data_IF_822878352009
#
_entry.id   IF_822878352009
#
_cell.length_a   1.000
_cell.length_b   1.000
_cell.length_c   1.000
_cell.angle_alpha   90.00
_cell.angle_beta   90.00
_cell.angle_gamma   90.00
#
_symmetry.space_group_name_H-M   'P 1'
#
loop_
_entity.id
_entity.type
_entity.pdbx_description
1 polymer ?
#
# COMPACT_ATOMS: atom_id res chain seq x y z
N UNK A 1 -8.47 61.44 -16.76
CA UNK A 1 -9.87 61.99 -17.82
C UNK A 1 -10.97 60.87 -17.40
N UNK A 2 -12.01 60.79 -16.67
CA UNK A 2 -13.05 62.02 -17.10
C UNK A 2 -14.31 60.97 -17.88
N UNK A 3 -15.18 60.44 -17.71
CA UNK A 3 -16.51 61.04 -16.72
C UNK A 3 -17.43 59.85 -17.13
N UNK A 4 -18.06 59.97 -16.01
CA UNK A 4 -19.60 60.20 -15.48
C UNK A 4 -20.46 59.57 -15.99
N UNK A 5 -21.38 59.02 -15.27
CA UNK A 5 -23.24 59.31 -15.17
C UNK A 5 -23.99 58.88 -16.01
N UNK A 6 -24.99 58.26 -15.82
CA UNK A 6 -26.20 58.47 -14.91
C UNK A 6 -27.15 57.47 -15.05
N UNK A 7 -27.58 56.75 -14.32
CA UNK A 7 -29.09 57.45 -13.22
C UNK A 7 -30.24 57.60 -14.14
N UNK A 8 -31.06 56.79 -14.00
CA UNK A 8 -32.65 56.93 -13.97
C UNK A 8 -33.06 55.62 -14.58
N UNK A 9 -34.40 55.44 -13.99
CA UNK A 9 -35.45 55.91 -12.93
C UNK A 9 -36.99 55.37 -12.85
N UNK A 10 -37.57 55.13 -11.94
CA UNK A 10 -38.91 54.03 -12.10
C UNK A 10 -39.77 55.13 -12.48
N UNK A 11 -40.96 54.66 -12.80
CA UNK A 11 -42.46 55.21 -12.61
C UNK A 11 -43.60 54.36 -12.10
N UNK A 12 -44.02 54.11 -11.22
CA UNK A 12 -45.01 54.93 -10.59
C UNK A 12 -46.03 54.05 -11.11
N UNK A 13 -47.25 54.27 -9.27
CA UNK A 13 -48.39 53.15 -9.32
C UNK A 13 -49.46 54.24 -9.96
N UNK A 14 -50.50 53.32 -10.27
CA UNK A 14 -51.69 53.68 -9.65
C UNK A 14 -52.39 53.34 -11.30
N UNK A 15 -53.70 52.00 -11.11
CA UNK A 15 -55.07 52.57 -11.27
C UNK A 15 -55.86 51.35 -11.04
N UNK A 16 -56.30 51.24 -9.44
CA UNK A 16 -57.13 49.81 -9.30
C UNK A 16 -58.44 50.10 -10.28
N UNK A 17 -59.20 49.38 -10.42
CA UNK A 17 -60.16 49.27 -10.64
C UNK A 17 -60.77 48.31 -10.76
N UNK A 18 -61.69 48.34 -9.30
CA UNK A 18 -62.48 47.31 -8.89
C UNK A 18 -63.70 46.89 -10.22
N UNK A 19 -64.12 45.42 -10.04
CA UNK A 19 -64.98 45.08 -10.42
C UNK A 19 -65.92 44.00 -9.48
N UNK A 20 -67.34 44.44 -9.16
CA UNK A 20 -67.75 43.28 -8.18
C UNK A 20 -67.92 42.28 -7.96
N UNK A 21 -68.20 41.09 -6.84
CA UNK A 21 -68.47 40.36 -6.67
C UNK A 21 -69.75 40.03 -6.97
N UNK A 22 -69.72 38.61 -7.64
CA UNK A 22 -70.86 37.33 -7.55
C UNK A 22 -69.83 36.26 -6.66
N UNK A 23 -70.85 35.31 -5.70
CA UNK A 23 -70.79 34.64 -5.24
C UNK A 23 -70.62 33.37 -6.32
N UNK A 24 -69.42 32.34 -6.73
CA UNK A 24 -69.94 31.06 -6.54
C UNK A 24 -69.10 31.00 -5.89
N UNK A 25 -69.12 29.24 -5.45
CA UNK A 25 -69.10 28.80 -4.39
C UNK A 25 -67.90 27.21 -5.55
N UNK A 26 -66.56 27.71 -5.94
CA UNK A 26 -65.66 26.58 -5.97
C UNK A 26 -65.16 25.82 -5.46
N UNK A 27 -66.15 24.43 -4.66
CA UNK A 27 -65.72 24.14 -4.18
C UNK A 27 -64.43 22.83 -4.74
N UNK A 28 -63.10 23.73 -4.67
CA UNK A 28 -61.62 22.89 -5.01
C UNK A 28 -62.10 21.47 -4.13
N UNK A 29 -62.92 20.47 -4.48
CA UNK A 29 -62.44 19.29 -3.82
C UNK A 29 -60.77 18.72 -3.83
N UNK A 30 -60.17 18.72 -2.94
CA UNK A 30 -58.91 18.39 -2.33
C UNK A 30 -59.48 16.54 -2.92
N UNK A 31 -59.37 16.01 -3.32
CA UNK A 31 -59.32 14.64 -3.81
C UNK A 31 -57.71 14.52 -3.28
N UNK A 32 -57.64 14.45 -2.20
CA UNK A 32 -56.37 13.53 -1.26
C UNK A 32 -56.98 12.18 -1.79
N UNK A 33 -55.93 11.67 -2.75
CA UNK A 33 -55.99 10.29 -3.67
C UNK A 33 -55.06 9.83 -2.23
N UNK A 34 -55.89 9.69 -0.88
CA UNK A 34 -55.42 8.49 0.10
C UNK A 34 -55.72 7.22 -0.46
N UNK A 35 -54.69 6.70 -1.13
CA UNK A 35 -54.67 4.80 -2.07
C UNK A 35 -55.15 4.48 -0.16
N UNK A 36 -56.54 3.18 -0.76
CA UNK A 36 -57.11 2.69 0.45
C UNK A 36 -56.08 2.02 1.33
N UNK A 37 -55.89 1.71 2.61
CA UNK A 37 -55.08 1.21 3.01
C UNK A 37 -54.43 -0.47 2.92
N UNK A 38 -55.84 -1.27 2.23
CA UNK A 38 -55.41 -2.36 1.48
C UNK A 38 -54.65 -1.93 0.45
N UNK A 39 -54.35 -1.48 -0.18
CA UNK A 39 -53.83 -1.35 -1.58
C UNK A 39 -51.83 -0.69 -1.16
N UNK A 40 -51.88 -0.49 -0.13
CA UNK A 40 -50.22 -0.25 0.90
C UNK A 40 -50.01 -1.71 1.30
N UNK A 41 -51.13 -2.27 1.65
CA UNK A 41 -50.39 -3.59 2.71
C UNK A 41 -49.86 -4.90 1.21
N UNK A 42 -50.83 -4.66 0.24
CA UNK A 42 -50.31 -5.59 -0.50
C UNK A 42 -48.51 -6.04 -1.08
N UNK A 43 -48.27 -4.55 -1.28
CA UNK A 43 -46.59 -4.29 -1.69
C UNK A 43 -46.09 -4.51 -0.53
N UNK A 44 -45.92 -3.59 0.80
CA UNK A 44 -45.45 -3.95 1.78
C UNK A 44 -45.29 -5.65 1.84
N UNK A 45 -46.40 -6.52 1.97
CA UNK A 45 -46.12 -7.68 2.60
C UNK A 45 -45.24 -8.59 1.13
N UNK A 46 -45.34 -8.04 0.13
CA UNK A 46 -44.75 -9.22 -0.75
C UNK A 46 -42.82 -7.97 -0.67
N UNK A 47 -42.44 -7.08 -0.15
CA UNK A 47 -41.37 -6.48 -0.54
C UNK A 47 -40.88 -7.19 1.21
N UNK A 48 -41.83 -7.87 1.86
CA UNK A 48 -40.90 -8.06 3.32
C UNK A 48 -41.22 -10.07 2.76
N UNK A 49 -41.72 -10.55 2.08
CA UNK A 49 -41.18 -12.05 1.60
C UNK A 49 -40.05 -11.82 0.59
N UNK A 50 -39.97 -10.76 -0.15
CA UNK A 50 -39.05 -10.67 -0.97
C UNK A 50 -37.23 -10.85 -0.01
N UNK A 51 -37.69 -9.74 0.94
CA UNK A 51 -36.72 -9.87 2.34
C UNK A 51 -36.10 -10.74 2.75
N UNK A 52 -37.43 -11.97 2.94
CA UNK A 52 -36.89 -13.15 3.98
C UNK A 52 -36.61 -14.07 2.62
N UNK A 53 -36.96 -14.39 1.40
CA UNK A 53 -36.31 -15.09 0.36
C UNK A 53 -34.72 -14.98 0.32
N UNK A 54 -34.59 -13.18 0.03
CA UNK A 54 -32.89 -12.86 0.26
C UNK A 54 -32.18 -13.35 1.25
N UNK A 55 -32.82 -13.31 2.77
CA UNK A 55 -32.01 -13.43 3.73
C UNK A 55 -31.79 -15.34 4.05
N UNK A 56 -33.10 -16.07 3.22
CA UNK A 56 -32.02 -17.36 2.79
C UNK A 56 -31.56 -17.56 2.03
N UNK A 57 -31.05 -16.85 0.85
CA UNK A 57 -30.28 -17.12 0.02
C UNK A 57 -30.97 -17.82 -0.86
N UNK A 58 -32.59 -17.68 -1.13
CA UNK A 58 -33.28 -17.79 -2.03
C UNK A 58 -33.46 -16.81 -3.20
N UNK A 59 -32.14 -16.51 -3.82
CA UNK A 59 -31.81 -15.61 -4.90
C UNK A 59 -33.10 -15.23 -5.95
N UNK A 60 -33.29 -16.52 -6.48
CA UNK A 60 -34.20 -16.71 -7.86
C UNK A 60 -35.55 -16.42 -7.27
N UNK A 61 -35.89 -16.74 -6.02
CA UNK A 61 -37.66 -16.32 -5.70
C UNK A 61 -37.81 -14.89 -4.93
N UNK A 62 -36.40 -14.28 -4.43
CA UNK A 62 -35.89 -13.18 -4.30
C UNK A 62 -36.30 -11.69 -5.35
N UNK A 63 -35.47 -12.22 -6.39
CA UNK A 63 -35.76 -11.73 -7.84
C UNK A 63 -37.10 -11.99 -8.43
N UNK A 64 -37.70 -13.06 -8.79
CA UNK A 64 -39.01 -13.16 -9.03
C UNK A 64 -39.62 -12.29 -7.91
N UNK A 65 -39.76 -11.50 -6.89
CA UNK A 65 -40.73 -11.02 -5.90
C UNK A 65 -40.34 -9.64 -6.08
N UNK A 66 -39.06 -9.37 -5.95
CA UNK A 66 -38.67 -7.89 -6.50
C UNK A 66 -39.09 -7.11 -8.15
N UNK A 67 -39.28 -8.11 -9.06
CA UNK A 67 -39.69 -7.84 -10.36
C UNK A 67 -40.84 -7.60 -10.38
N UNK A 68 -41.72 -8.30 -9.67
CA UNK A 68 -42.79 -8.45 -9.20
C UNK A 68 -43.33 -6.90 -8.53
N UNK A 69 -42.56 -6.81 -7.42
CA UNK A 69 -43.08 -5.50 -6.75
C UNK A 69 -42.67 -4.12 -7.47
N UNK A 70 -41.22 -3.99 -8.39
CA UNK A 70 -40.97 -2.84 -9.41
C UNK A 70 -41.70 -2.77 -10.29
N UNK A 71 -43.35 -3.98 -10.44
CA UNK A 71 -44.14 -3.71 -11.72
C UNK A 71 -45.14 -2.77 -10.94
N UNK A 72 -45.27 -3.02 -9.79
CA UNK A 72 -46.52 -2.92 -8.79
C UNK A 72 -46.49 -1.70 -8.50
N UNK A 73 -45.34 -1.25 -8.01
CA UNK A 73 -44.86 -0.04 -7.32
C UNK A 73 -43.38 0.32 -7.95
N UNK A 74 -43.64 1.25 -8.93
CA UNK A 74 -42.56 1.56 -9.73
C UNK A 74 -41.44 2.69 -9.22
N UNK A 75 -41.87 3.41 -8.34
CA UNK A 75 -41.83 4.46 -7.20
C UNK A 75 -40.81 3.95 -6.18
N UNK A 76 -41.25 2.84 -6.05
CA UNK A 76 -40.38 2.43 -4.54
C UNK A 76 -38.91 2.14 -4.88
N UNK A 77 -38.18 3.25 -5.06
CA UNK A 77 -36.72 2.89 -4.90
C UNK A 77 -36.13 1.49 -4.02
N UNK A 78 -36.17 1.56 -2.83
CA UNK A 78 -35.97 0.58 -1.64
C UNK A 78 -35.90 -1.08 -2.92
N UNK A 79 -37.13 -1.35 -3.36
CA UNK A 79 -37.31 -2.29 -4.52
C UNK A 79 -35.98 -2.46 -5.84
N UNK A 80 -35.77 -1.72 -6.11
CA UNK A 80 -34.95 -1.61 -6.99
C UNK A 80 -33.74 -1.79 -6.49
N UNK A 81 -33.38 -1.25 -5.35
CA UNK A 81 -32.02 -1.39 -4.53
C UNK A 81 -31.78 -3.03 -4.05
N UNK A 82 -32.81 -3.30 -3.34
CA UNK A 82 -32.34 -4.42 -3.13
C UNK A 82 -32.59 -5.75 -4.09
N UNK A 83 -33.56 -5.39 -5.53
CA UNK A 83 -33.22 -6.22 -6.84
C UNK A 83 -31.61 -6.46 -6.76
N UNK A 84 -31.07 -4.98 -7.82
CA UNK A 84 -30.11 -4.75 -7.76
C UNK A 84 -28.49 -5.43 -6.97
N UNK A 85 -29.46 -5.93 -5.59
CA UNK A 85 -28.32 -6.39 -4.70
C UNK A 85 -28.24 -8.10 -4.79
N UNK A 86 -29.56 -8.11 -5.17
CA UNK A 86 -29.79 -9.39 -5.97
C UNK A 86 -29.18 -10.01 -7.10
N UNK A 87 -29.15 -9.40 -8.15
CA UNK A 87 -28.22 -9.32 -9.15
C UNK A 87 -27.00 -9.48 -8.85
N UNK A 88 -26.52 -8.47 -8.04
CA UNK A 88 -24.74 -8.23 -8.26
C UNK A 88 -24.49 -10.03 -7.64
N UNK A 89 -25.41 -10.61 -6.72
CA UNK A 89 -25.12 -11.89 -5.86
C UNK A 89 -25.30 -13.00 -6.68
N UNK A 90 -26.01 -12.94 -7.85
CA UNK A 90 -26.15 -13.08 -8.84
C UNK A 90 -25.47 -13.48 -10.36
N UNK A 91 -24.46 -12.28 -10.20
CA UNK A 91 -23.12 -12.03 -11.08
C UNK A 91 -24.11 -11.76 -12.15
N UNK A 92 -25.20 -11.14 -12.29
CA UNK A 92 -25.94 -10.46 -13.10
C UNK A 92 -25.64 -8.99 -13.17
N UNK A 93 -24.26 -8.31 -13.06
CA UNK A 93 -23.82 -7.17 -13.23
C UNK A 93 -24.55 -5.84 -14.08
N UNK A 94 -25.44 -6.41 -15.43
CA UNK A 94 -25.54 -5.42 -16.60
C UNK A 94 -27.13 -5.26 -15.92
N UNK A 95 -27.87 -6.39 -15.21
CA UNK A 95 -29.36 -5.96 -14.86
C UNK A 95 -29.01 -5.37 -13.47
N UNK A 96 -28.06 -5.22 -12.90
CA UNK A 96 -27.92 -4.64 -11.69
C UNK A 96 -27.46 -3.59 -11.76
N UNK A 97 -26.80 -2.82 -12.57
CA UNK A 97 -26.40 -1.33 -13.34
C UNK A 97 -27.76 -0.61 -13.34
N UNK A 98 -28.54 -1.46 -14.76
CA UNK A 98 -29.60 -0.44 -15.12
C UNK A 98 -30.99 -0.55 -14.22
N UNK A 99 -31.05 -1.49 -13.14
CA UNK A 99 -32.16 -1.41 -11.89
C UNK A 99 -31.81 -0.47 -10.61
N UNK A 100 -30.40 -0.17 -10.68
CA UNK A 100 -29.43 0.35 -9.73
C UNK A 100 -29.64 2.13 -10.36
N UNK A 101 -29.41 2.49 -11.38
CA UNK A 101 -30.00 3.63 -12.18
C UNK A 101 -31.34 4.47 -11.94
N UNK A 102 -32.28 3.40 -11.66
CA UNK A 102 -33.31 3.49 -11.36
C UNK A 102 -33.65 3.88 -9.78
N UNK A 103 -32.97 3.35 -9.13
CA UNK A 103 -32.71 3.40 -7.61
C UNK A 103 -32.30 4.76 -7.30
N UNK A 104 -31.33 5.16 -7.44
CA UNK A 104 -30.76 6.45 -7.56
C UNK A 104 -31.60 7.15 -8.18
N UNK A 105 -32.29 7.50 -9.27
CA UNK A 105 -32.65 8.23 -9.86
C UNK A 105 -33.74 8.81 -8.56
N UNK A 106 -34.68 7.61 -8.07
CA UNK A 106 -35.96 7.97 -6.94
C UNK A 106 -35.45 7.99 -6.01
N UNK A 107 -34.15 8.08 -5.23
CA UNK A 107 -33.26 8.18 -3.80
C UNK A 107 -32.34 8.44 -4.34
N UNK A 108 -31.65 9.64 -4.72
CA UNK A 108 -30.68 10.44 -5.10
C UNK A 108 -29.28 10.58 -3.84
N UNK A 109 -30.24 10.55 -2.86
CA UNK A 109 -29.86 11.28 -1.10
C UNK A 109 -29.61 9.81 -0.33
N UNK A 110 -29.57 8.81 -0.92
CA UNK A 110 -29.66 7.34 -0.26
C UNK A 110 -27.77 6.85 -0.34
N UNK A 111 -27.03 7.46 0.02
CA UNK A 111 -25.88 6.30 -0.15
C UNK A 111 -25.44 4.92 -0.16
N UNK A 112 -26.59 4.00 -0.06
CA UNK A 112 -26.14 2.61 -0.28
C UNK A 112 -26.98 2.30 -2.01
N UNK A 113 -27.88 3.05 -2.32
CA UNK A 113 -27.89 3.29 -3.80
C UNK A 113 -26.37 3.31 -4.73
N UNK A 114 -25.52 4.13 -4.39
CA UNK A 114 -24.74 4.63 -4.80
C UNK A 114 -23.83 3.99 -5.01
N UNK A 115 -23.61 2.97 -3.99
CA UNK A 115 -22.61 1.81 -3.78
C UNK A 115 -22.46 0.70 -4.44
N UNK A 116 -23.88 0.58 -4.64
CA UNK A 116 -24.47 -0.82 -5.23
C UNK A 116 -24.08 -0.67 -6.88
N UNK A 117 -24.30 0.54 -7.26
CA UNK A 117 -23.95 0.93 -8.68
C UNK A 117 -22.98 1.14 -9.06
N UNK A 118 -22.23 1.88 -8.17
CA UNK A 118 -20.42 1.32 -8.27
C UNK A 118 -19.87 -0.07 -8.53
N UNK A 119 -20.43 -1.03 -7.40
CA UNK A 119 -20.15 -2.15 -7.63
C UNK A 119 -20.30 -2.79 -8.93
N UNK A 120 -21.55 -2.34 -9.11
CA UNK A 120 -22.47 -3.15 -10.54
C UNK A 120 -21.31 -2.66 -11.73
N UNK A 121 -20.99 -1.60 -11.77
CA UNK A 121 -19.79 -0.98 -12.83
C UNK A 121 -18.58 -1.36 -12.98
N UNK A 122 -17.72 -1.23 -11.36
CA UNK A 122 -16.65 -2.07 -11.36
C UNK A 122 -16.75 -3.46 -11.98
N UNK A 123 -17.94 -4.18 -11.78
CA UNK A 123 -17.44 -5.54 -12.15
C UNK A 123 -17.73 -5.76 -13.78
N UNK A 124 -18.22 -5.00 -14.39
CA UNK A 124 -18.63 -4.89 -15.64
C UNK A 124 -17.07 -4.17 -16.55
N UNK A 125 -16.12 -3.76 -15.88
CA UNK A 125 -15.13 -3.29 -16.18
C UNK A 125 -15.35 -1.81 -17.05
N UNK A 126 -16.23 -1.37 -15.92
CA UNK A 126 -16.90 0.56 -16.63
C UNK A 126 -16.14 1.41 -15.40
N UNK A 127 -14.79 1.56 -15.32
CA UNK A 127 -14.57 2.04 -14.59
C UNK A 127 -14.69 3.94 -13.99
N UNK A 128 -14.73 4.41 -15.09
CA UNK A 128 -15.52 6.01 -14.86
C UNK A 128 -16.57 5.67 -14.56
N UNK A 129 -17.66 5.26 -14.68
CA UNK A 129 -19.31 5.02 -14.17
C UNK A 129 -19.00 4.60 -12.55
N UNK A 130 -18.28 3.60 -12.56
CA UNK A 130 -17.71 3.15 -11.12
C UNK A 130 -17.23 4.24 -9.98
N UNK A 131 -16.26 4.98 -10.67
CA UNK A 131 -15.50 6.02 -9.67
C UNK A 131 -16.51 7.20 -9.51
N UNK A 132 -17.23 7.31 -10.79
CA UNK A 132 -18.60 8.46 -10.42
C UNK A 132 -19.52 7.82 -9.50
N UNK A 133 -20.10 7.04 -9.43
CA UNK A 133 -21.13 6.17 -8.48
C UNK A 133 -20.58 6.47 -6.80
N UNK A 134 -19.12 5.73 -7.10
CA UNK A 134 -18.42 5.91 -5.47
C UNK A 134 -18.07 7.27 -4.66
N UNK A 135 -17.96 7.84 -5.78
CA UNK A 135 -17.52 9.62 -5.54
C UNK A 135 -19.21 10.29 -4.94
N UNK A 136 -20.17 9.71 -5.64
CA UNK A 136 -22.06 10.18 -5.46
C UNK A 136 -21.90 9.87 -3.70
N UNK A 137 -21.68 8.62 -4.10
CA UNK A 137 -21.64 7.83 -2.07
C UNK A 137 -21.06 8.67 -1.07
N UNK A 138 -19.55 8.84 -1.54
CA UNK A 138 -18.84 9.66 -1.00
C UNK A 138 -19.20 10.80 -0.37
N UNK A 139 -19.57 11.99 -1.01
CA UNK A 139 -20.25 12.71 -1.10
C UNK A 139 -21.47 12.71 0.42
N UNK A 140 -22.64 11.81 0.10
CA UNK A 140 -22.92 11.51 0.81
C UNK A 140 -22.57 11.22 2.62
N UNK A 141 -21.89 9.75 2.38
CA UNK A 141 -21.26 9.36 3.37
C UNK A 141 -19.66 9.01 3.68
N UNK A 142 -19.20 10.55 4.06
CA UNK A 142 -17.63 10.56 3.74
C UNK A 142 -16.26 9.58 4.30
N UNK A 143 -17.60 8.92 5.52
CA UNK A 143 -16.62 7.70 6.26
C UNK A 143 -16.78 6.24 5.71
N UNK A 144 -17.61 6.14 4.49
CA UNK A 144 -17.79 4.79 4.43
C UNK A 144 -16.74 4.40 3.68
N UNK A 145 -16.21 3.63 4.53
CA UNK A 145 -14.83 2.52 4.43
C UNK A 145 -15.47 1.72 3.02
N UNK A 146 -16.33 1.19 2.77
CA UNK A 146 -16.74 0.31 1.50
C UNK A 146 -16.48 0.86 0.33
N UNK A 147 -16.75 2.05 0.23
CA UNK A 147 -17.28 2.97 -1.08
C UNK A 147 -15.66 3.55 -1.05
N UNK A 148 -14.91 4.01 -0.33
CA UNK A 148 -13.89 4.47 0.31
C UNK A 148 -12.64 3.21 -0.83
N UNK A 149 -12.92 2.03 -0.45
CA UNK A 149 -12.09 0.78 -0.88
C UNK A 149 -12.35 0.54 -1.80
N UNK A 150 -13.33 0.36 -2.83
CA UNK A 150 -13.63 0.25 -4.00
C UNK A 150 -13.52 1.87 -4.39
N UNK A 151 -13.53 3.11 -4.51
CA UNK A 151 -12.94 3.80 -5.13
C UNK A 151 -11.75 3.56 -5.65
N UNK A 152 -11.10 3.19 -4.65
CA UNK A 152 -9.20 3.51 -4.80
C UNK A 152 -9.31 2.34 -6.21
N UNK A 153 -9.93 0.97 -5.83
CA UNK A 153 -9.99 -0.05 -6.58
C UNK A 153 -10.34 0.50 -8.47
N UNK A 154 -11.60 0.90 -8.19
CA UNK A 154 -12.00 1.10 -9.69
C UNK A 154 -10.81 2.71 -10.32
N UNK A 155 -10.11 3.78 -9.31
CA UNK A 155 -9.28 4.34 -10.05
C UNK A 155 -8.06 3.41 -10.39
N UNK A 156 -7.90 2.56 -9.88
CA UNK A 156 -6.84 1.38 -10.14
C UNK A 156 -6.83 0.76 -11.67
N UNK A 157 -8.37 0.12 -11.80
CA UNK A 157 -8.75 -0.12 -12.76
C UNK A 157 -8.54 1.14 -13.93
N UNK A 158 -8.80 2.48 -13.89
CA UNK A 158 -8.85 3.07 -14.86
C UNK A 158 -7.29 3.73 -14.64
N UNK A 159 -6.35 3.28 -14.31
CA UNK A 159 -5.31 3.63 -14.34
C UNK A 159 -4.74 4.87 -13.83
N UNK A 160 -5.81 5.73 -12.52
CA UNK A 160 -5.59 6.55 -11.88
C UNK A 160 -4.85 6.40 -10.24
N UNK A 161 -3.32 5.93 -10.84
CA UNK A 161 -2.98 5.19 -9.48
C UNK A 161 -2.55 6.20 -8.77
N UNK A 162 -2.74 7.74 -9.08
CA UNK A 162 -2.23 9.09 -8.03
C UNK A 162 -3.17 9.21 -7.09
N UNK A 163 -4.89 8.93 -7.81
CA UNK A 163 -5.94 9.08 -6.93
C UNK A 163 -5.84 7.76 -6.10
N UNK A 164 -5.70 6.31 -6.40
CA UNK A 164 -6.20 5.30 -6.43
C UNK A 164 -5.45 5.35 -4.23
N UNK A 165 -3.71 5.75 -4.80
CA UNK A 165 -2.95 6.27 -3.89
C UNK A 165 -3.52 6.95 -2.64
N UNK A 166 -3.90 8.56 -2.78
CA UNK A 166 -4.51 9.07 -1.89
C UNK A 166 -5.78 8.86 -1.46
N UNK A 167 -6.91 8.25 -1.74
CA UNK A 167 -8.14 7.10 -1.66
C UNK A 167 -7.64 6.22 -0.37
N UNK A 168 -6.67 5.15 -1.13
CA UNK A 168 -6.01 4.01 -0.33
C UNK A 168 -5.70 4.14 1.01
N UNK A 169 -4.61 5.97 0.60
CA UNK A 169 -4.05 6.41 2.34
C UNK A 169 -4.78 7.00 3.38
N UNK A 170 -5.98 7.41 2.95
CA UNK A 170 -6.76 7.69 3.88
C UNK A 170 -7.60 6.69 4.31
N UNK A 171 -8.09 5.75 4.05
CA UNK A 171 -8.32 4.50 4.15
C UNK A 171 -7.43 4.00 5.04
N UNK A 172 -6.10 4.29 5.18
CA UNK A 172 -5.22 3.11 5.85
C UNK A 172 -4.83 3.43 7.22
N UNK A 173 -5.51 4.95 7.38
CA UNK A 173 -5.17 5.40 8.54
C UNK A 173 -6.30 5.58 9.29
N UNK A 174 -7.59 5.33 8.56
CA UNK A 174 -8.39 4.54 9.70
C UNK A 174 -8.59 2.94 9.90
N UNK A 175 -7.99 2.43 8.85
CA UNK A 175 -7.70 0.75 9.14
C UNK A 175 -6.46 0.23 8.84
N UNK A 176 -4.85 0.44 9.73
CA UNK A 176 -3.92 0.48 9.14
C UNK A 176 -3.54 -1.23 9.77
N UNK A 177 -4.25 -1.86 9.58
CA UNK A 177 -3.94 -3.32 9.89
C UNK A 177 -4.97 -3.79 8.80
N UNK A 178 -5.71 -3.44 8.00
CA UNK A 178 -6.62 -4.28 7.14
C UNK A 178 -5.62 -4.73 5.42
N UNK A 179 -5.12 -6.18 5.62
CA UNK A 179 -4.91 -6.45 4.62
C UNK A 179 -5.20 -5.64 3.04
N UNK A 180 -6.69 -6.37 2.96
CA UNK A 180 -7.09 -5.70 1.74
C UNK A 180 -7.10 -4.16 1.68
N UNK A 181 -6.85 -3.16 2.45
CA UNK A 181 -6.65 -1.89 1.90
C UNK A 181 -4.95 -1.70 1.48
N UNK A 182 -4.07 -2.60 2.75
CA UNK A 182 -2.68 -2.78 2.18
C UNK A 182 -2.08 -3.02 1.03
N UNK A 183 -2.59 -3.80 1.00
CA UNK A 183 -2.60 -4.73 -0.51
C UNK A 183 -3.08 -3.86 -1.83
N UNK A 184 -4.38 -3.01 -1.86
CA UNK A 184 -4.82 -2.33 -2.89
C UNK A 184 -3.87 -0.98 -2.80
N UNK A 185 -3.07 -0.70 -1.91
CA UNK A 185 -2.78 0.38 -1.47
C UNK A 185 -1.30 -0.02 -2.00
N UNK A 186 -0.49 -0.63 -1.46
CA UNK A 186 0.54 -1.61 -2.44
C UNK A 186 0.21 -1.44 -4.17
N UNK A 187 -0.59 -1.78 -4.58
CA UNK A 187 -0.51 -1.93 -5.77
C UNK A 187 -0.20 -0.39 -6.44
N UNK A 188 -1.31 0.21 -6.08
CA UNK A 188 -1.20 1.27 -6.40
C UNK A 188 0.23 2.39 -6.45
N UNK A 189 0.89 2.23 -5.83
CA UNK A 189 2.36 2.40 -5.16
C UNK A 189 3.33 2.13 -6.39
N UNK A 190 3.08 0.42 -6.24
CA UNK A 190 3.84 -0.21 -7.83
C UNK A 190 3.58 0.03 -8.97
N UNK A 191 1.95 0.33 -9.59
CA UNK A 191 1.69 1.07 -10.54
C UNK A 191 2.14 2.44 -10.34
N UNK A 192 2.08 3.11 -9.87
CA UNK A 192 2.74 4.79 -9.84
C UNK A 192 4.33 4.44 -9.91
N UNK A 193 4.98 3.56 -9.38
CA UNK A 193 6.40 3.62 -9.64
C UNK A 193 6.88 2.87 -10.98
N UNK A 194 6.13 1.71 -11.82
CA UNK A 194 6.44 1.46 -13.39
C UNK A 194 5.83 2.47 -14.41
N UNK A 195 5.10 3.29 -13.95
CA UNK A 195 4.97 4.51 -14.89
C UNK A 195 5.56 5.47 -14.69
N UNK A 196 6.50 5.91 -13.63
CA UNK A 196 7.28 6.49 -13.56
C UNK A 196 8.65 6.28 -14.16
N UNK A 197 9.09 5.06 -13.90
CA UNK A 197 10.17 4.56 -14.38
C UNK A 197 9.98 4.18 -15.96
N UNK A 198 9.08 3.72 -16.41
CA UNK A 198 8.48 3.76 -18.05
C UNK A 198 8.92 5.53 -18.73
N UNK A 199 7.97 6.34 -18.19
CA UNK A 199 8.53 7.75 -18.24
C UNK A 199 9.73 8.22 -18.55
N UNK A 200 10.67 7.79 -17.22
CA UNK A 200 11.62 8.26 -17.39
C UNK A 200 12.73 7.47 -18.65
N UNK A 201 12.08 5.93 -18.98
CA UNK A 201 13.05 5.36 -20.11
C UNK A 201 12.43 6.24 -21.35
N UNK A 202 11.44 6.57 -21.53
CA UNK A 202 10.82 7.32 -22.60
C UNK A 202 11.80 9.00 -22.94
N UNK A 203 11.78 9.61 -21.80
CA UNK A 203 12.20 10.86 -21.68
C UNK A 203 14.15 11.10 -21.90
N UNK A 204 14.30 9.61 -21.47
CA UNK A 204 16.25 9.90 -20.74
C UNK A 204 16.36 8.37 -20.43
N UNK A 205 16.31 7.47 -21.83
CA UNK A 205 16.73 6.12 -21.82
C UNK A 205 18.26 5.70 -22.14
N UNK A 206 18.89 6.98 -21.67
CA UNK A 206 20.16 6.64 -21.69
C UNK A 206 20.64 7.30 -19.87
N UNK A 207 19.63 7.64 -19.57
CA UNK A 207 20.21 8.25 -18.07
C UNK A 207 20.96 7.57 -16.97
N UNK A 208 21.83 7.86 -16.64
CA UNK A 208 22.62 6.91 -15.46
C UNK A 208 21.56 6.80 -14.65
N UNK A 209 20.34 7.78 -13.97
CA UNK A 209 19.20 7.36 -13.55
C UNK A 209 18.20 5.99 -13.47
N UNK A 210 17.91 6.10 -14.89
CA UNK A 210 17.25 4.91 -15.31
C UNK A 210 18.21 3.89 -14.68
N UNK A 211 19.24 3.63 -15.06
CA UNK A 211 20.33 2.68 -15.52
C UNK A 211 20.27 2.62 -13.55
N UNK A 212 20.39 3.45 -12.62
CA UNK A 212 20.19 2.78 -11.00
C UNK A 212 18.82 1.93 -10.91
N UNK A 213 18.21 2.47 -11.75
CA UNK A 213 16.88 1.43 -10.88
C UNK A 213 16.54 0.60 -11.67
N UNK A 214 17.09 0.28 -13.01
CA UNK A 214 17.20 -1.00 -12.88
C UNK A 214 18.27 -1.94 -12.39
N UNK A 215 19.52 -1.35 -12.33
CA UNK A 215 20.28 -1.74 -11.27
C UNK A 215 19.79 -2.27 -10.07
N UNK A 216 19.06 -1.48 -9.18
CA UNK A 216 18.50 -1.71 -7.54
C UNK A 216 17.28 -2.95 -8.36
N UNK A 217 16.51 -2.81 -9.02
CA UNK A 217 15.37 -3.74 -9.38
C UNK A 217 16.15 -5.18 -9.47
N UNK A 218 16.87 -4.99 -10.26
CA UNK A 218 17.62 -6.35 -10.36
C UNK A 218 18.73 -7.42 -8.92
N UNK A 219 18.94 -6.25 -8.30
CA UNK A 219 19.68 -7.02 -6.57
C UNK A 219 18.47 -7.25 -6.54
N UNK A 220 17.22 -6.59 -6.42
CA UNK A 220 15.78 -7.07 -5.19
C UNK A 220 15.63 -8.34 -6.12
N UNK A 221 15.68 -8.82 -7.25
CA UNK A 221 15.62 -10.18 -7.45
C UNK A 221 16.40 -10.96 -8.01
N UNK A 222 17.63 -10.79 -7.20
CA UNK A 222 19.40 -11.84 -6.91
C UNK A 222 19.97 -11.91 -8.08
N UNK A 223 18.93 -11.11 -8.90
CA UNK A 223 20.12 -11.25 -10.30
C UNK A 223 21.21 -10.22 -10.61
N UNK A 224 22.29 -10.55 -9.76
CA UNK A 224 23.65 -9.52 -9.08
C UNK A 224 24.20 -9.72 -10.74
N UNK A 225 24.68 -10.19 -11.56
CA UNK A 225 25.27 -9.87 -12.68
C UNK A 225 24.24 -9.04 -13.50
N UNK A 226 23.34 -8.63 -13.84
CA UNK A 226 22.38 -7.66 -14.31
C UNK A 226 22.46 -6.61 -13.36
N UNK A 227 22.41 -6.74 -12.02
CA UNK A 227 22.72 -5.41 -11.44
C UNK A 227 24.20 -4.82 -11.22
N UNK A 228 25.16 -5.50 -11.49
CA UNK A 228 26.63 -4.86 -11.63
C UNK A 228 26.82 -4.47 -13.40
N UNK A 229 25.96 -5.01 -14.36
CA UNK A 229 25.99 -4.86 -15.75
C UNK A 229 25.74 -3.15 -15.66
N UNK A 230 23.90 -2.88 -14.95
CA UNK A 230 23.53 -1.59 -15.22
C UNK A 230 24.26 -0.46 -14.12
N UNK A 231 24.81 -0.88 -12.97
CA UNK A 231 25.95 -0.18 -12.24
C UNK A 231 27.18 0.37 -13.04
N UNK A 232 27.60 -0.63 -14.12
CA UNK A 232 29.10 -0.21 -14.61
C UNK A 232 28.49 0.99 -16.08
N UNK A 233 26.90 0.54 -16.42
CA UNK A 233 26.12 1.30 -17.51
C UNK A 233 26.26 2.68 -17.04
N UNK A 234 26.00 2.48 -15.83
CA UNK A 234 25.39 4.23 -15.11
C UNK A 234 26.27 4.96 -14.91
N UNK A 235 27.71 4.16 -14.56
CA UNK A 235 29.14 5.13 -13.93
C UNK A 235 29.34 5.52 -15.55
N UNK A 236 29.23 4.75 -16.81
CA UNK A 236 29.98 5.66 -17.94
C UNK A 236 29.07 6.97 -18.49
N UNK A 237 27.78 6.47 -18.27
CA UNK A 237 27.05 7.43 -18.13
C UNK A 237 27.51 8.65 -17.07
N UNK A 238 27.72 8.47 -16.06
CA UNK A 238 28.21 9.38 -15.01
C UNK A 238 28.74 8.98 -14.03
N UNK A 239 30.33 9.31 -13.98
CA UNK A 239 31.40 8.50 -13.10
C UNK A 239 31.30 9.38 -11.73
N UNK A 240 30.49 10.13 -12.02
CA UNK A 240 31.03 10.57 -9.69
C UNK A 240 28.97 10.65 -9.25
N UNK A 241 28.64 9.55 -9.88
CA UNK A 241 27.33 9.36 -9.59
C UNK A 241 27.47 8.24 -8.02
N UNK A 242 27.47 9.53 -6.71
CA UNK A 242 27.54 8.85 -5.39
C UNK A 242 26.87 7.41 -5.60
N UNK A 243 27.22 6.69 -4.60
CA UNK A 243 26.98 5.41 -4.05
C UNK A 243 27.10 4.51 -5.40
N UNK A 244 27.04 4.60 -6.58
CA UNK A 244 27.27 3.53 -7.51
C UNK A 244 28.39 2.84 -6.90
N UNK A 245 29.64 3.25 -7.38
CA UNK A 245 30.92 2.69 -6.84
C UNK A 245 30.57 1.57 -5.50
N UNK A 246 30.50 2.18 -4.73
CA UNK A 246 29.75 1.27 -3.44
C UNK A 246 28.72 0.27 -3.54
N UNK A 247 27.77 0.46 -4.43
CA UNK A 247 26.68 -0.71 -4.73
C UNK A 247 27.34 -1.87 -5.75
N UNK A 248 27.95 -1.66 -6.40
CA UNK A 248 28.86 -2.01 -7.60
C UNK A 248 29.94 -3.00 -6.57
N UNK A 249 30.75 -2.44 -5.56
CA UNK A 249 31.77 -3.38 -5.15
C UNK A 249 31.44 -4.13 -4.16
N UNK A 250 30.23 -3.63 -3.37
CA UNK A 250 29.19 -5.08 -2.58
C UNK A 250 28.91 -6.14 -3.60
N UNK A 251 28.47 -5.92 -4.32
CA UNK A 251 28.18 -7.44 -5.42
C UNK A 251 29.43 -7.72 -5.70
N UNK A 252 30.45 -7.14 -6.28
CA UNK A 252 31.90 -7.85 -6.01
C UNK A 252 32.42 -8.67 -5.12
N UNK A 253 32.38 -8.26 -3.79
CA UNK A 253 32.97 -8.42 -2.95
C UNK A 253 31.71 -9.72 -2.25
N UNK A 254 30.49 -9.92 -2.51
CA UNK A 254 29.42 -10.43 -2.44
C UNK A 254 29.97 -12.10 -3.39
N UNK A 255 30.31 -11.52 -4.62
CA UNK A 255 30.81 -12.52 -5.86
C UNK A 255 32.23 -13.35 -5.50
N UNK A 256 32.89 -12.91 -4.67
CA UNK A 256 34.14 -13.25 -4.05
C UNK A 256 35.24 -12.82 -5.14
N UNK A 257 34.76 -11.67 -5.69
CA UNK A 257 35.92 -10.74 -6.45
C UNK A 257 36.41 -9.41 -5.75
N UNK A 258 37.14 -9.98 -5.16
CA UNK A 258 37.96 -9.01 -3.71
C UNK A 258 38.30 -7.88 -4.28
N UNK A 259 39.39 -8.15 -5.40
CA UNK A 259 40.23 -7.05 -5.87
C UNK A 259 39.89 -5.80 -6.75
N UNK A 260 38.18 -6.07 -7.18
CA UNK A 260 37.63 -5.53 -8.42
C UNK A 260 36.80 -4.80 -7.04
N UNK A 261 36.37 -5.30 -5.87
CA UNK A 261 35.23 -5.16 -4.99
C UNK A 261 36.05 -3.55 -4.17
N UNK A 262 37.64 -3.95 -3.91
CA UNK A 262 38.17 -3.01 -3.23
C UNK A 262 38.59 -1.96 -4.38
N UNK A 263 38.72 -1.96 -5.40
CA UNK A 263 38.95 -0.70 -6.35
C UNK A 263 37.40 -0.01 -6.37
N UNK A 264 36.00 -0.92 -6.55
CA UNK A 264 35.19 -0.41 -6.81
C UNK A 264 34.77 0.94 -5.17
N UNK A 265 35.21 0.10 -3.78
CA UNK A 265 35.13 1.24 -2.62
C UNK A 265 36.70 2.68 -2.88
N UNK A 266 37.39 1.87 -3.17
CA UNK A 266 38.18 3.27 -3.62
C UNK A 266 38.24 4.30 -4.19
N UNK A 267 37.07 3.88 -5.34
CA UNK A 267 36.53 4.92 -5.85
C UNK A 267 35.52 5.52 -5.82
N UNK A 268 34.22 4.96 -4.58
CA UNK A 268 33.43 5.71 -3.98
C UNK A 268 34.52 6.57 -3.42
N UNK A 269 35.64 6.30 -2.21
CA UNK A 269 36.01 6.99 -1.31
C UNK A 269 36.52 8.07 -1.96
N UNK A 270 37.04 8.41 -3.48
CA UNK A 270 37.44 9.69 -4.24
C UNK A 270 36.36 10.27 -4.65
N UNK A 271 35.21 10.19 -4.86
CA UNK A 271 34.07 10.66 -4.63
C UNK A 271 33.91 11.35 -3.34
N UNK A 272 32.99 10.20 -2.74
CA UNK A 272 32.74 10.55 -1.25
C UNK A 272 33.78 10.28 -0.33
N UNK A 273 34.68 10.89 0.32
CA UNK A 273 35.85 10.74 1.17
C UNK A 273 35.30 10.05 2.89
N UNK A 274 34.07 10.63 2.71
CA UNK A 274 33.41 10.75 3.82
C UNK A 274 31.93 9.64 4.32
N UNK A 275 32.26 8.90 3.10
CA UNK A 275 31.59 7.30 3.05
C UNK A 275 31.88 6.65 4.38
N UNK A 276 31.13 6.43 5.45
CA UNK A 276 31.56 5.64 6.64
C UNK A 276 31.35 4.29 5.79
N UNK A 277 30.57 4.04 4.52
CA UNK A 277 29.87 2.64 4.81
C UNK A 277 31.28 1.82 3.72
N UNK A 278 31.26 3.12 2.62
CA UNK A 278 32.83 2.57 1.78
C UNK A 278 34.24 2.23 2.53
N UNK A 279 34.22 3.23 3.63
CA UNK A 279 35.63 2.63 4.50
C UNK A 279 35.39 1.54 5.17
N UNK A 280 34.43 1.71 5.47
CA UNK A 280 34.01 -0.64 6.66
C UNK A 280 34.51 -1.15 5.57
N UNK A 281 33.34 -1.25 4.27
CA UNK A 281 33.79 -2.07 3.52
C UNK A 281 35.18 -2.09 2.33
N UNK A 282 36.02 -0.90 2.53
CA UNK A 282 37.18 -1.21 1.98
C UNK A 282 38.25 -1.80 3.19
N UNK A 283 37.92 -1.37 4.37
CA UNK A 283 38.66 -2.15 5.48
C UNK A 283 38.49 -3.37 5.80
N UNK A 284 37.14 -3.89 5.42
CA UNK A 284 37.02 -5.33 5.64
C UNK A 284 37.56 -6.01 4.34
N UNK A 285 37.62 -5.98 3.14
CA UNK A 285 38.41 -6.58 2.08
C UNK A 285 39.89 -5.72 2.19
N UNK A 286 40.34 -5.20 2.80
CA UNK A 286 42.00 -4.84 3.09
C UNK A 286 42.81 -5.75 4.03
N UNK A 287 41.52 -6.31 5.49
CA UNK A 287 41.82 -7.00 6.08
C UNK A 287 42.06 -8.54 5.60
N UNK A 288 41.80 -8.88 4.62
CA UNK A 288 42.37 -10.52 4.18
C UNK A 288 43.52 -10.51 3.72
N UNK A 289 44.28 -9.34 3.49
CA UNK A 289 45.36 -8.98 2.93
C UNK A 289 46.58 -8.26 4.06
N UNK A 290 46.23 -7.30 4.81
CA UNK A 290 46.64 -6.55 4.91
C UNK A 290 46.25 -5.65 5.93
N UNK A 291 45.99 -6.09 7.49
CA UNK A 291 45.49 -5.90 8.81
C UNK A 291 45.70 -4.05 9.18
N UNK A 292 46.84 -4.33 9.05
CA UNK A 292 47.45 -2.34 9.46
C UNK A 292 46.83 -1.93 8.52
N UNK A 293 46.29 -2.04 7.22
CA UNK A 293 45.86 -0.93 6.09
C UNK A 293 44.21 -0.71 6.28
N UNK A 294 43.91 -2.31 6.70
CA UNK A 294 42.29 -2.18 7.35
C UNK A 294 42.26 -1.38 8.94
N UNK A 295 42.97 -1.54 9.86
CA UNK A 295 42.75 -0.68 10.56
C UNK A 295 42.64 0.84 10.44
N UNK A 296 43.27 1.58 8.85
CA UNK A 296 43.15 2.99 9.30
C UNK A 296 42.47 3.14 8.42
N UNK A 297 41.09 2.22 7.44
CA UNK A 297 40.31 2.37 7.04
C UNK A 297 39.02 2.72 8.03
N UNK A 298 39.16 1.60 9.01
CA UNK A 298 38.06 1.59 9.96
C UNK A 298 38.10 2.40 10.84
N UNK A 299 39.27 3.12 11.26
CA UNK A 299 39.68 4.17 12.06
C UNK A 299 38.94 5.35 11.81
N UNK A 300 38.89 5.49 10.32
CA UNK A 300 38.52 6.53 9.89
C UNK A 300 37.14 6.40 9.67
N UNK A 301 36.33 5.18 9.32
CA UNK A 301 34.65 4.54 8.87
C UNK A 301 34.28 4.94 10.91
N UNK A 302 35.02 4.36 11.48
CA UNK A 302 34.37 5.18 12.87
C UNK A 302 34.64 6.28 13.63
N UNK A 303 35.38 7.35 13.19
CA UNK A 303 35.83 8.49 13.25
C UNK A 303 34.04 9.37 12.58
N UNK A 304 34.01 8.95 11.93
CA UNK A 304 32.76 9.18 10.83
C UNK A 304 31.15 8.78 11.55
N UNK A 305 31.39 7.07 11.87
CA UNK A 305 29.97 7.05 12.83
C UNK A 305 30.60 5.88 13.57
N UNK A 306 30.65 6.68 15.21
CA UNK A 306 31.38 6.15 15.99
C UNK A 306 29.82 4.78 16.58
N UNK A 307 29.01 4.36 15.90
CA UNK A 307 28.31 3.44 16.30
C UNK A 307 27.98 2.36 15.53
N UNK A 308 28.42 2.62 14.16
CA UNK A 308 28.63 1.28 13.42
C UNK A 308 29.02 -0.05 13.81
N UNK A 309 28.28 -1.01 14.11
CA UNK A 309 28.76 -1.97 14.82
C UNK A 309 29.64 -2.75 14.00
N UNK A 310 29.35 -3.04 12.49
CA UNK A 310 30.09 -4.03 11.45
C UNK A 310 31.54 -3.34 11.83
N UNK A 311 31.66 -2.40 11.61
CA UNK A 311 32.89 -1.46 11.45
C UNK A 311 33.95 -1.77 12.83
N UNK A 312 33.16 -1.94 14.26
CA UNK A 312 33.86 -1.95 15.43
C UNK A 312 34.00 -3.61 15.01
N UNK A 313 33.33 -4.44 14.98
CA UNK A 313 33.45 -5.73 14.25
C UNK A 313 34.96 -5.99 13.75
N UNK A 314 34.70 -5.31 12.18
CA UNK A 314 35.90 -5.62 11.78
C UNK A 314 37.28 -4.88 11.99
N UNK A 315 37.61 -3.96 13.07
CA UNK A 315 38.23 -3.55 13.98
C UNK A 315 39.16 -4.51 14.51
N UNK A 316 38.48 -4.90 15.46
CA UNK A 316 38.72 -5.74 16.27
C UNK A 316 39.22 -6.83 15.92
N UNK A 317 38.84 -7.53 14.52
CA UNK A 317 39.54 -8.45 13.95
C UNK A 317 40.65 -8.43 13.48
N UNK A 318 40.75 -6.95 13.07
CA UNK A 318 42.05 -6.65 12.48
C UNK A 318 43.14 -6.19 13.81
N UNK A 319 42.91 -5.95 14.67
CA UNK A 319 43.49 -5.61 16.07
C UNK A 319 43.82 -7.04 16.48
N UNK A 320 43.17 -8.33 16.64
CA UNK A 320 43.74 -9.64 16.54
C UNK A 320 44.75 -10.05 15.82
N UNK A 321 44.44 -9.79 14.33
CA UNK A 321 45.35 -10.38 13.66
C UNK A 321 46.59 -9.20 13.48
N UNK A 322 47.02 -8.43 14.33
CA UNK A 322 48.06 -7.37 14.76
C UNK A 322 48.80 -7.46 16.09
N UNK A 323 47.91 -8.53 16.70
CA UNK A 323 48.12 -9.56 18.03
C UNK A 323 48.06 -8.19 18.59
N UNK A 324 47.38 -7.84 19.11
CA UNK A 324 46.80 -6.32 19.94
C UNK A 324 45.46 -7.03 20.68
N UNK A 325 45.26 -8.08 21.26
CA UNK A 325 43.93 -8.80 22.00
C UNK A 325 43.69 -7.88 23.19
N UNK A 326 44.17 -7.05 23.75
CA UNK A 326 43.45 -6.23 24.90
C UNK A 326 42.71 -4.83 24.39
N UNK A 327 43.00 -4.50 23.02
CA UNK A 327 42.10 -3.37 21.98
C UNK A 327 41.44 -3.74 21.25
N UNK A 328 41.50 -5.54 20.99
CA UNK A 328 40.30 -5.90 20.33
C UNK A 328 38.88 -5.99 21.05
N UNK A 329 39.09 -6.79 22.80
CA UNK A 329 38.40 -6.61 23.12
C UNK A 329 37.47 -5.67 23.76
N UNK A 330 38.00 -4.48 23.89
CA UNK A 330 37.17 -2.95 24.31
C UNK A 330 36.24 -3.06 22.65
N UNK A 331 37.00 -3.09 21.65
CA UNK A 331 35.98 -2.91 20.22
C UNK A 331 35.20 -3.86 20.28
N UNK A 332 35.16 -5.18 20.52
CA UNK A 332 33.99 -6.51 20.52
C UNK A 332 32.99 -5.97 21.68
N UNK A 333 33.03 -5.41 22.89
CA UNK A 333 32.64 -5.42 23.74
C UNK A 333 31.76 -3.70 23.33
N UNK A 334 32.30 -3.34 22.55
CA UNK A 334 31.51 -2.01 22.43
C UNK A 334 30.29 -2.82 21.10
N UNK A 335 30.72 -3.56 20.76
CA UNK A 335 29.92 -4.11 19.64
C UNK A 335 28.17 -5.09 20.38
N UNK A 336 29.12 -5.30 21.87
CA UNK A 336 28.04 -6.30 22.19
C UNK A 336 27.28 -5.22 22.81
N UNK A 337 27.49 -4.03 23.14
CA UNK A 337 26.29 -3.02 23.39
C UNK A 337 25.46 -2.83 22.52
N UNK A 338 26.49 -2.42 21.27
CA UNK A 338 25.29 -2.09 20.61
C UNK A 338 24.57 -2.99 19.37
N UNK A 339 24.66 -3.94 19.29
CA UNK A 339 24.30 -5.15 18.65
C UNK A 339 23.72 -6.68 19.09
N UNK A 340 23.14 -6.50 20.47
CA UNK A 340 23.23 -7.70 21.32
C UNK A 340 23.14 -9.26 20.77
N UNK A 341 22.51 -9.30 19.26
CA UNK A 341 21.86 -9.86 18.76
C UNK A 341 23.05 -10.71 17.83
N UNK A 342 23.65 -9.86 17.56
CA UNK A 342 25.07 -10.25 16.57
C UNK A 342 26.13 -11.13 17.64
N UNK A 343 25.52 -12.62 17.02
CA UNK A 343 26.29 -13.47 17.89
C UNK A 343 27.57 -14.05 18.11
N UNK A 344 28.16 -13.77 16.43
CA UNK A 344 29.68 -13.77 15.85
C UNK A 344 30.37 -12.93 17.00
N UNK A 345 29.94 -11.81 17.58
CA UNK A 345 31.01 -11.14 18.72
C UNK A 345 31.57 -11.67 19.72
N UNK A 346 30.78 -12.57 20.37
CA UNK A 346 31.35 -13.74 21.46
C UNK A 346 32.15 -14.42 20.83
N UNK A 347 32.06 -15.34 19.80
CA UNK A 347 33.23 -16.07 19.52
C UNK A 347 34.39 -15.17 19.18
N UNK A 348 34.24 -14.07 18.46
CA UNK A 348 35.84 -13.34 18.24
C UNK A 348 36.46 -12.50 20.17
N UNK A 349 35.26 -12.00 20.90
CA UNK A 349 35.50 -12.07 22.18
C UNK A 349 36.27 -13.16 23.20
N UNK A 350 35.50 -14.68 22.60
CA UNK A 350 35.91 -15.65 23.78
C UNK A 350 37.91 -15.88 22.89
N UNK A 351 37.82 -15.65 21.39
CA UNK A 351 39.18 -15.82 20.78
C UNK A 351 40.04 -14.91 21.62
N UNK A 352 39.50 -13.06 21.71
CA UNK A 352 40.79 -12.41 22.13
C UNK A 352 40.72 -13.07 23.64
N UNK A 353 40.11 -13.11 24.15
CA UNK A 353 40.71 -13.78 25.79
C UNK A 353 41.32 -15.08 25.66
N UNK A 354 41.25 -15.70 25.11
CA UNK A 354 42.53 -17.06 24.95
C UNK A 354 43.51 -16.57 24.69
N UNK A 355 43.64 -15.25 23.39
CA UNK A 355 45.18 -14.97 23.27
C UNK A 355 45.75 -14.47 25.10
N UNK A 356 44.57 -13.68 25.63
CA UNK A 356 45.02 -13.17 26.85
C UNK A 356 45.28 -14.06 28.19
N UNK A 357 44.93 -15.48 27.93
CA UNK A 357 45.02 -16.39 28.88
C UNK A 357 44.02 -16.27 29.83
N UNK A 358 43.24 -15.65 28.95
CA UNK A 358 42.21 -15.94 30.52
C UNK A 358 40.91 -16.75 29.79
N UNK A 359 41.09 -17.88 30.07
CA UNK A 359 40.65 -19.05 29.63
C UNK A 359 38.56 -19.19 30.28
N UNK A 360 38.40 -18.83 31.45
CA UNK A 360 37.37 -18.39 32.03
C UNK A 360 36.15 -17.54 31.44
N UNK A 361 37.02 -16.44 31.06
CA UNK A 361 35.95 -15.26 30.27
C UNK A 361 36.11 -16.15 28.44
N UNK A 362 36.98 -16.57 28.16
CA UNK A 362 36.90 -17.19 26.66
C UNK A 362 35.78 -18.61 26.78
N UNK A 363 35.75 -19.14 27.87
CA UNK A 363 34.47 -20.30 28.01
C UNK A 363 33.15 -19.30 28.15
N UNK A 364 33.09 -18.75 29.16
CA UNK A 364 31.79 -17.68 28.98
C UNK A 364 31.40 -17.32 27.83
N UNK A 365 32.28 -16.64 26.84
CA UNK A 365 32.22 -15.94 25.70
C UNK A 365 31.03 -16.85 24.69
N UNK A 366 31.95 -18.43 24.50
CA UNK A 366 31.59 -19.19 23.82
C UNK A 366 30.35 -20.15 23.88
N UNK A 367 29.62 -20.08 25.28
CA UNK A 367 28.41 -20.41 25.23
C UNK A 367 27.43 -19.72 25.48
N UNK A 368 27.47 -18.64 25.62
CA UNK A 368 26.56 -17.33 25.13
C UNK A 368 26.99 -17.55 23.36
N UNK A 369 27.40 -16.90 22.57
CA UNK A 369 28.01 -17.65 21.12
C UNK A 369 27.02 -19.03 21.08
N UNK A 370 27.14 -20.22 21.55
CA UNK A 370 26.08 -21.48 21.10
C UNK A 370 24.76 -21.51 21.57
N UNK A 371 24.51 -20.52 22.74
CA UNK A 371 23.11 -20.10 23.04
C UNK A 371 22.47 -19.09 21.52
N UNK A 372 23.03 -18.18 21.35
CA UNK A 372 22.53 -17.34 20.45
C UNK A 372 22.12 -17.88 19.27
N UNK A 373 23.59 -18.66 18.60
CA UNK A 373 23.33 -19.71 17.05
C UNK A 373 21.56 -20.64 17.41
N UNK A 374 21.74 -21.44 18.80
CA UNK A 374 20.76 -22.01 18.68
C UNK A 374 19.30 -21.52 18.89
N UNK A 375 19.02 -20.15 19.63
CA UNK A 375 18.19 -19.80 19.34
C UNK A 375 17.74 -19.01 17.94
N UNK A 376 18.61 -18.41 17.10
CA UNK A 376 18.39 -18.18 15.53
C UNK A 376 18.44 -19.35 14.97
N UNK A 377 18.71 -20.72 14.92
CA UNK A 377 18.34 -21.43 14.25
C UNK A 377 16.83 -22.10 14.55
N UNK A 378 16.31 -22.03 16.06
CA UNK A 378 15.14 -22.44 16.24
C UNK A 378 13.78 -21.27 15.47
N UNK A 379 14.64 -19.78 15.68
CA UNK A 379 13.32 -18.97 14.75
C UNK A 379 13.64 -19.35 13.66
N UNK A 380 14.82 -19.83 12.74
CA UNK A 380 14.65 -19.82 11.27
C UNK A 380 13.73 -20.87 11.01
N UNK A 381 13.55 -22.31 11.40
CA UNK A 381 12.83 -23.37 11.28
C UNK A 381 11.81 -23.23 11.37
N UNK A 382 11.46 -22.33 12.84
CA UNK A 382 9.91 -21.89 12.99
C UNK A 382 9.37 -21.37 11.87
N UNK A 383 10.22 -20.41 11.38
CA UNK A 383 9.74 -19.52 10.12
C UNK A 383 9.35 -20.21 9.06
N UNK A 384 10.65 -20.80 8.84
CA UNK A 384 10.20 -21.81 7.63
C UNK A 384 9.06 -22.98 7.56
N UNK A 385 8.77 -23.34 9.11
CA UNK A 385 7.89 -24.45 8.96
C UNK A 385 6.06 -23.21 9.13
N UNK A 386 6.17 -22.20 9.55
CA UNK A 386 5.06 -21.17 8.90
C UNK A 386 4.43 -20.61 7.66
N UNK A 387 5.90 -20.44 7.62
CA UNK A 387 5.76 -20.45 5.62
C UNK A 387 4.86 -21.52 4.67
N UNK A 388 5.82 -22.46 5.16
CA UNK A 388 5.15 -23.93 4.41
C UNK A 388 3.79 -24.13 5.16
N UNK A 389 3.15 -23.91 5.90
CA UNK A 389 1.83 -24.16 6.37
C UNK A 389 1.01 -22.93 5.93
N UNK A 390 1.17 -21.93 5.91
CA UNK A 390 0.86 -20.93 5.16
C UNK A 390 0.73 -21.03 3.55
N UNK A 391 1.32 -21.38 2.78
CA UNK A 391 1.77 -22.13 1.73
C UNK A 391 0.54 -23.31 1.36
N UNK A 392 0.26 -24.12 2.41
CA UNK A 392 -0.23 -25.16 2.08
C UNK A 392 -1.73 -25.04 2.61
N UNK A 393 -1.91 -23.95 3.69
CA UNK A 393 -3.29 -23.31 3.92
C UNK A 393 -3.95 -22.66 2.65
N UNK A 394 -3.40 -21.48 2.18
CA UNK A 394 -3.75 -21.01 1.22
C UNK A 394 -3.86 -22.23 -0.38
N UNK A 395 -3.22 -22.85 -0.51
CA UNK A 395 -3.83 -23.98 -1.42
C UNK A 395 -5.14 -24.67 -1.04
N UNK A 396 -5.56 -24.75 0.14
CA UNK A 396 -6.67 -25.57 0.69
C UNK A 396 -7.95 -24.77 0.59
N UNK A 397 -7.61 -23.12 1.09
CA UNK A 397 -8.64 -22.39 0.84
C UNK A 397 -9.46 -22.29 -0.58
N UNK A 398 -10.90 -22.69 -0.55
CA UNK A 398 -12.03 -22.85 -1.90
C UNK A 398 -11.76 -20.91 -1.99
N UNK A 399 -11.73 -20.34 -3.32
CA UNK A 399 -11.59 -19.39 -3.41
C UNK A 399 -12.53 -18.76 -2.86
N UNK A 400 -12.54 -17.44 -1.74
CA UNK A 400 -13.95 -16.95 -1.25
C UNK A 400 -15.06 -16.00 -2.38
N UNK A 401 -16.40 -17.04 -2.39
CA UNK A 401 -17.59 -16.45 -2.97
C UNK A 401 -17.72 -15.29 -2.14
N UNK A 402 -18.33 -14.02 -3.01
CA UNK A 402 -18.86 -12.71 -2.38
C UNK A 402 -19.75 -13.75 -1.47
N UNK A 403 -20.09 -13.23 -0.02
CA UNK A 403 -20.59 -13.59 1.30
C UNK A 403 -21.66 -12.10 1.38
N UNK A 404 -22.40 -12.15 0.49
CA UNK A 404 -23.52 -10.86 0.55
C UNK A 404 -24.33 -10.91 2.27
N UNK A 405 -24.25 -11.79 2.83
CA UNK A 405 -24.79 -12.03 4.15
C UNK A 405 -24.52 -11.23 5.48
N UNK A 406 -22.59 -10.58 5.22
CA UNK A 406 -22.03 -10.15 6.11
C UNK A 406 -21.91 -8.54 5.92
N UNK A 407 -23.07 -7.91 5.59
CA UNK A 407 -23.25 -6.46 5.81
C UNK A 407 -24.86 -6.05 6.88
N UNK A 408 -24.17 -6.28 8.22
CA UNK A 408 -25.10 -5.84 9.33
C UNK A 408 -25.29 -4.56 8.87
N UNK A 409 -27.09 -3.90 8.08
CA UNK A 409 -27.32 -2.70 8.26
C UNK A 409 -27.89 -2.92 9.19
N UNK A 410 -27.05 -1.50 10.33
CA UNK A 410 -27.86 -0.94 11.31
C UNK A 410 -28.93 -0.21 11.13
N UNK A 411 -29.75 -0.23 11.64
CA UNK A 411 -31.42 0.71 11.51
C UNK A 411 -31.16 2.22 11.92
#
# INVERSE_FOLDING_TARGET
MVGSRRVGMFPDRRNLRLIPCLPGVVLILCLGSTSPAWAQEAPRKLFEEAQAAKARGDLPEAERKYLELVRQSPEMANAYHNLGIVYLAEHKYKDAAQVMEKAVALAPHEPGGWIVEGLAYYELYEPQKAVAAFRSALRLSPADENAQLYLGKAQIQMRDYEGAAETLEKLSKSKPGDPTVLYNLGVAHLKLMLNDVSRLGTVAPQSYLLLLLLAQDAETRGDFDAAARFYQEALRANSEATGVHYALGSIYADSGKYEEAAQEFEAELKINPMDALALWKAGEIALRKDPRSACQYLERALALDPDLPQARLAYGRALLRLQEPEKAVVEFQQVEHLAPEEDSVHYHLANAYRKLGRSREADAELAIFQELARRKSESTNAMARRQIQMTRDSQEEPTPGFDASRNPVHH
#
